data_IF_497461138293
#
_entry.id   IF_497461138293
#
_cell.length_a   1.000
_cell.length_b   1.000
_cell.length_c   1.000
_cell.angle_alpha   90.00
_cell.angle_beta   90.00
_cell.angle_gamma   90.00
#
_symmetry.space_group_name_H-M   'P 1'
#
loop_
_entity.id
_entity.type
_entity.pdbx_description
1 polymer ?
#
# COMPACT_ATOMS: atom_id res chain seq x y z
N UNK A 1 0.56 -51.68 -17.06
CA UNK A 1 1.11 -50.35 -16.88
C UNK A 1 -0.10 -49.60 -16.23
N UNK A 2 -0.14 -49.73 -14.71
CA UNK A 2 -1.09 -48.86 -13.90
C UNK A 2 -0.46 -47.31 -14.21
N UNK A 3 -0.96 -46.37 -14.50
CA UNK A 3 -0.74 -45.02 -14.36
C UNK A 3 -1.28 -44.86 -12.78
N UNK A 4 -0.49 -44.66 -11.24
CA UNK A 4 -0.69 -44.26 -10.54
C UNK A 4 -0.96 -42.38 -10.40
N UNK A 5 -2.16 -41.41 -9.86
CA UNK A 5 -2.41 -40.45 -9.82
C UNK A 5 -1.86 -39.66 -9.19
N UNK A 6 -0.92 -38.61 -9.70
CA UNK A 6 0.07 -37.48 -8.84
C UNK A 6 -0.90 -37.15 -7.16
N UNK A 7 0.01 -37.84 -6.62
CA UNK A 7 -0.08 -37.41 -4.97
C UNK A 7 -0.56 -35.75 -5.18
N UNK A 8 -2.12 -35.35 -4.26
CA UNK A 8 -2.71 -34.32 -4.23
C UNK A 8 -1.49 -33.33 -3.01
N UNK A 9 -0.50 -32.55 -3.38
CA UNK A 9 -0.26 -31.30 -2.30
C UNK A 9 -1.04 -30.29 -2.19
N UNK A 10 -1.98 -31.03 -1.28
CA UNK A 10 -2.68 -30.02 -0.79
C UNK A 10 -1.95 -28.28 -0.06
N UNK A 11 -2.17 -27.87 -0.93
CA UNK A 11 -1.52 -26.62 -0.67
C UNK A 11 -2.53 -26.22 0.70
N UNK A 12 -2.07 -26.39 2.01
CA UNK A 12 -2.60 -25.92 3.23
C UNK A 12 -2.79 -24.21 3.55
N UNK A 13 -4.04 -23.98 4.10
CA UNK A 13 -4.25 -22.36 3.73
C UNK A 13 -3.12 -21.78 4.50
N UNK A 14 -2.71 -20.44 3.75
CA UNK A 14 -1.62 -19.73 4.46
C UNK A 14 -1.73 -19.35 5.62
N UNK A 15 -1.01 -19.40 6.72
CA UNK A 15 -1.20 -19.15 8.30
C UNK A 15 -1.12 -17.97 8.28
N UNK A 16 -2.14 -16.80 8.47
CA UNK A 16 -1.97 -15.76 8.79
C UNK A 16 -2.35 -15.54 9.99
N UNK A 17 -1.17 -14.70 10.42
CA UNK A 17 -0.88 -13.87 11.95
C UNK A 17 -1.68 -13.04 12.37
N UNK A 18 -1.75 -12.15 13.58
CA UNK A 18 -2.33 -10.78 14.14
C UNK A 18 -0.85 -10.50 14.28
N UNK A 19 -0.02 -9.65 13.57
CA UNK A 19 0.84 -8.98 13.29
C UNK A 19 0.68 -7.67 15.10
N UNK A 20 -0.31 -6.87 14.91
CA UNK A 20 -0.61 -6.43 16.16
C UNK A 20 -2.26 -6.11 16.40
N UNK A 21 -2.34 -6.39 17.82
CA UNK A 21 -3.52 -6.58 18.46
C UNK A 21 -4.50 -5.68 18.70
N UNK A 22 -4.09 -4.70 18.33
CA UNK A 22 -5.31 -2.98 18.59
C UNK A 22 -5.62 -2.90 17.20
N UNK A 23 -7.00 -2.64 16.54
CA UNK A 23 -7.41 -2.14 15.34
C UNK A 23 -7.61 -1.42 14.77
N UNK A 24 -7.42 -1.00 13.49
CA UNK A 24 -7.24 0.43 12.92
C UNK A 24 -8.29 0.67 13.08
N UNK A 25 -9.09 1.77 12.44
CA UNK A 25 -10.26 2.30 11.59
C UNK A 25 -9.52 2.17 10.05
N UNK A 26 -8.46 2.85 9.65
CA UNK A 26 -8.32 2.68 8.50
C UNK A 26 -6.49 1.80 8.34
N UNK A 27 -5.95 0.85 8.88
CA UNK A 27 -4.68 0.79 8.20
C UNK A 27 -4.05 0.80 7.05
N UNK A 28 -3.27 1.69 6.98
CA UNK A 28 -2.66 1.82 5.84
C UNK A 28 -0.88 1.72 5.61
N UNK A 29 -0.24 2.00 4.50
CA UNK A 29 0.88 2.26 4.58
C UNK A 29 2.11 1.27 5.07
N UNK A 30 1.80 0.33 5.66
CA UNK A 30 2.71 -0.48 6.16
C UNK A 30 4.15 -0.40 5.25
N UNK A 31 5.27 0.02 6.32
CA UNK A 31 6.63 0.00 5.59
C UNK A 31 7.52 -0.31 6.30
N UNK A 32 8.72 -1.34 6.17
CA UNK A 32 9.14 -2.22 6.86
C UNK A 32 10.78 -1.31 6.79
N UNK A 33 10.92 -0.77 7.63
CA UNK A 33 12.18 -0.47 8.12
C UNK A 33 13.87 -2.02 8.49
N UNK A 34 14.75 -2.11 7.55
CA UNK A 34 15.30 -2.96 7.46
C UNK A 34 16.30 -2.95 8.47
N UNK A 35 17.10 -1.75 8.40
CA UNK A 35 18.01 -1.30 9.27
C UNK A 35 17.71 -1.27 11.37
N UNK A 36 16.31 -0.74 11.28
CA UNK A 36 15.54 -0.89 12.74
C UNK A 36 15.07 -2.22 13.23
N UNK A 37 15.17 -3.00 11.86
CA UNK A 37 14.25 -4.16 12.47
C UNK A 37 12.60 -3.65 12.83
N UNK A 38 11.93 -2.75 12.50
CA UNK A 38 10.89 -2.08 12.61
C UNK A 38 9.93 -1.81 11.57
N UNK A 39 8.42 -2.42 11.77
CA UNK A 39 7.28 -2.19 10.94
C UNK A 39 6.71 -0.71 11.29
N UNK A 40 6.68 -0.14 10.31
CA UNK A 40 6.06 1.25 10.26
C UNK A 40 4.34 1.42 9.99
N UNK A 41 3.30 2.14 10.16
CA UNK A 41 2.02 1.92 9.00
C UNK A 41 1.39 3.08 9.78
N UNK A 42 0.31 3.31 8.92
CA UNK A 42 -0.67 4.87 9.26
C UNK A 42 -1.99 4.47 9.91
N UNK A 43 -2.88 4.95 10.98
CA UNK A 43 -4.05 4.97 10.89
C UNK A 43 -4.67 5.94 10.12
N UNK A 44 -5.43 6.23 9.20
CA UNK A 44 -5.64 7.36 8.44
C UNK A 44 -6.78 8.11 9.52
N UNK A 45 -8.15 7.89 10.02
CA UNK A 45 -9.08 8.40 10.30
C UNK A 45 -8.51 8.93 12.14
N UNK A 46 -7.62 7.63 12.38
CA UNK A 46 -7.03 7.56 13.69
C UNK A 46 -6.19 8.95 13.93
N UNK A 47 -5.59 9.34 12.91
CA UNK A 47 -4.71 10.15 12.20
C UNK A 47 -3.32 9.91 13.78
N UNK A 48 -2.60 9.07 12.77
CA UNK A 48 -1.71 8.26 13.83
C UNK A 48 -0.51 7.42 12.89
N UNK A 49 0.96 7.82 13.25
CA UNK A 49 1.58 6.74 12.42
C UNK A 49 1.88 5.94 14.37
N UNK A 50 2.64 4.98 12.92
CA UNK A 50 2.48 3.76 14.33
C UNK A 50 4.07 3.14 13.91
N UNK A 51 4.98 2.30 14.91
CA UNK A 51 5.64 1.75 15.06
C UNK A 51 6.16 0.52 15.58
N UNK A 52 5.98 -0.77 14.83
CA UNK A 52 6.53 -1.70 15.78
C UNK A 52 7.76 -2.47 15.73
N UNK A 53 8.77 -2.68 16.81
CA UNK A 53 10.21 -3.31 16.87
C UNK A 53 9.84 -4.55 16.89
N UNK A 54 10.50 -5.21 16.32
CA UNK A 54 11.11 -6.58 15.71
C UNK A 54 12.30 -7.08 16.68
N UNK A 55 12.23 -8.16 17.39
CA UNK A 55 11.26 -9.36 18.22
C UNK A 55 10.73 -8.84 19.21
N UNK A 56 11.15 -8.06 19.97
CA UNK A 56 10.43 -7.39 20.99
C UNK A 56 8.91 -6.92 21.20
N UNK A 57 8.35 -6.36 20.12
CA UNK A 57 7.12 -5.77 19.83
C UNK A 57 7.10 -4.77 20.67
N UNK A 58 7.71 -3.95 21.06
CA UNK A 58 7.93 -2.49 21.21
C UNK A 58 7.32 -1.72 20.74
N UNK A 59 5.59 -1.07 20.86
CA UNK A 59 5.13 -0.28 19.95
C UNK A 59 5.13 1.27 20.34
N UNK A 60 5.72 2.57 19.60
CA UNK A 60 5.43 3.33 19.42
C UNK A 60 4.01 4.09 18.38
N UNK A 61 3.96 5.31 18.95
CA UNK A 61 3.12 6.03 18.31
C UNK A 61 3.04 7.89 17.94
N UNK A 62 2.40 8.29 17.05
CA UNK A 62 2.75 9.58 16.95
C UNK A 62 1.76 10.21 16.67
N UNK A 63 0.84 11.04 17.03
CA UNK A 63 -0.28 11.83 16.89
C UNK A 63 0.06 12.86 15.54
N UNK A 64 -1.15 12.73 14.40
CA UNK A 64 -1.05 13.36 13.56
C UNK A 64 -2.06 14.77 13.60
N UNK A 65 -1.45 16.36 13.22
CA UNK A 65 -2.15 16.96 12.93
C UNK A 65 -3.73 17.05 11.91
N UNK A 66 -3.19 15.97 11.25
CA UNK A 66 -4.41 15.68 10.11
C UNK A 66 -4.28 14.50 9.50
N UNK A 67 -5.02 13.55 8.68
CA UNK A 67 -4.72 12.65 8.37
C UNK A 67 -3.61 12.10 7.54
N UNK A 68 -3.14 11.60 7.96
CA UNK A 68 -1.43 11.00 6.93
C UNK A 68 -2.09 9.86 6.01
N UNK A 69 -1.86 9.78 4.76
CA UNK A 69 -2.18 8.91 3.40
C UNK A 69 -0.85 8.12 3.03
N UNK A 70 0.01 8.45 3.29
CA UNK A 70 1.42 7.64 3.20
C UNK A 70 2.55 8.04 4.20
N UNK A 71 3.77 7.28 4.17
CA UNK A 71 4.98 7.46 4.57
C UNK A 71 5.79 7.11 3.91
N UNK A 72 7.16 7.29 4.18
CA UNK A 72 8.04 6.86 3.72
C UNK A 72 9.24 7.09 4.69
N UNK A 73 10.28 6.03 3.86
CA UNK A 73 11.59 6.06 5.09
C UNK A 73 12.51 7.42 5.20
N UNK A 74 12.74 8.25 5.38
CA UNK A 74 13.88 9.67 5.26
C UNK A 74 15.37 9.08 5.77
N UNK A 75 16.25 9.43 4.15
CA UNK A 75 17.50 8.71 3.99
C UNK A 75 18.03 9.59 5.03
N UNK A 76 17.90 11.11 5.88
CA UNK A 76 18.31 11.52 7.11
C UNK A 76 18.07 10.94 8.50
N UNK A 77 17.53 9.71 8.32
CA UNK A 77 16.38 9.24 9.59
C UNK A 77 14.97 9.99 9.76
N UNK A 78 14.25 9.14 10.23
CA UNK A 78 12.61 9.37 10.72
C UNK A 78 12.19 9.04 9.29
N UNK A 79 11.07 9.77 9.08
CA UNK A 79 9.79 9.78 8.13
C UNK A 79 9.03 10.91 7.53
N UNK A 80 9.29 10.91 6.10
CA UNK A 80 8.50 11.58 5.51
C UNK A 80 7.13 10.91 5.18
N UNK A 81 6.18 11.68 5.80
CA UNK A 81 4.83 11.74 5.34
C UNK A 81 3.81 12.93 4.87
N UNK A 82 2.94 12.33 4.32
CA UNK A 82 2.31 12.80 3.29
C UNK A 82 0.76 13.40 4.02
N UNK A 83 0.28 14.10 4.73
CA UNK A 83 -0.76 14.52 5.67
C UNK A 83 -1.84 15.27 4.67
N UNK A 84 -2.72 15.17 5.10
CA UNK A 84 -4.13 15.66 4.21
C UNK A 84 -3.59 17.48 4.00
N UNK A 85 -2.94 18.38 4.65
CA UNK A 85 -2.67 19.18 5.33
C UNK A 85 -1.26 19.63 4.23
N UNK A 86 -0.60 18.22 3.79
CA UNK A 86 1.11 19.03 2.78
C UNK A 86 1.95 17.81 3.40
N UNK A 87 3.05 17.59 3.21
CA UNK A 87 4.09 16.66 3.26
C UNK A 87 5.40 17.54 5.04
N UNK A 88 5.06 16.94 5.36
CA UNK A 88 6.25 16.38 6.97
C UNK A 88 7.14 15.57 6.79
N UNK A 89 8.21 16.14 7.58
CA UNK A 89 9.21 14.99 8.46
C UNK A 89 9.08 14.59 9.31
N UNK A 90 8.96 13.38 10.02
CA UNK A 90 8.49 13.47 11.60
C UNK A 90 10.12 12.73 11.54
N UNK A 91 10.79 13.32 12.84
CA UNK A 91 11.47 12.72 13.16
C UNK A 91 11.48 11.69 14.40
N UNK A 92 11.58 10.55 14.40
CA UNK A 92 10.82 9.05 15.00
C UNK A 92 11.55 9.10 16.52
N UNK A 93 12.95 9.68 16.54
CA UNK A 93 13.53 9.77 18.57
C UNK A 93 12.73 10.96 19.16
N UNK A 94 12.72 11.92 18.35
CA UNK A 94 12.10 13.12 19.30
C UNK A 94 10.86 13.27 19.07
N UNK A 95 10.37 12.48 18.15
CA UNK A 95 8.88 13.06 17.65
C UNK A 95 9.00 14.43 17.47
N UNK A 96 9.02 15.46 17.12
CA UNK A 96 9.55 16.62 15.95
C UNK A 96 8.64 16.13 14.51
N UNK A 97 7.96 17.55 14.44
CA UNK A 97 7.36 17.77 13.28
C UNK A 97 7.83 18.74 12.86
N UNK A 98 8.59 19.06 11.51
CA UNK A 98 8.90 19.82 10.46
C UNK A 98 8.30 20.41 8.98
N UNK A 99 7.22 20.78 9.04
CA UNK A 99 6.76 21.17 7.62
C UNK A 99 7.65 21.17 6.36
N UNK A 100 7.60 20.42 5.12
CA UNK A 100 8.25 20.48 4.15
C UNK A 100 7.39 21.20 2.73
N UNK A 101 6.16 20.92 2.98
CA UNK A 101 5.33 21.49 1.60
C UNK A 101 3.70 21.56 2.10
N UNK A 102 3.29 22.75 1.69
CA UNK A 102 2.09 23.15 1.85
C UNK A 102 1.29 21.59 0.75
N UNK A 103 -0.22 21.34 0.84
CA UNK A 103 -0.77 20.48 0.32
C UNK A 103 -1.02 21.38 -1.15
N UNK A 104 -0.90 20.91 -2.55
CA UNK A 104 -1.44 21.49 -3.77
C UNK A 104 -2.93 21.87 -3.91
N UNK A 105 -3.71 21.41 -3.04
CA UNK A 105 -4.97 20.95 -3.44
C UNK A 105 -6.06 21.33 -2.78
N UNK A 106 -7.23 21.83 -2.61
CA UNK A 106 -8.44 22.04 -1.71
C UNK A 106 -8.75 20.50 -1.02
N UNK A 107 -8.12 21.45 0.17
CA UNK A 107 -7.80 20.33 1.09
C UNK A 107 -9.11 19.91 2.02
N UNK A 108 -10.42 20.52 2.00
CA UNK A 108 -11.40 20.16 2.30
C UNK A 108 -12.32 18.87 1.05
N UNK A 109 -12.02 18.37 -0.17
CA UNK A 109 -12.41 17.98 -0.80
C UNK A 109 -11.39 16.58 -0.90
N UNK A 110 -9.96 17.20 -1.11
CA UNK A 110 -8.83 16.04 -1.48
C UNK A 110 -8.29 16.03 -0.47
N UNK A 111 -7.32 14.75 -0.06
CA UNK A 111 -6.65 14.19 0.53
C UNK A 111 -5.02 13.47 -0.35
N UNK A 112 -3.76 13.57 0.50
CA UNK A 112 -3.32 12.63 -0.23
C UNK A 112 -3.47 11.67 0.30
N UNK A 113 -3.17 10.27 -0.14
CA UNK A 113 -3.72 8.85 -0.26
C UNK A 113 -2.14 7.97 -0.15
N UNK A 114 -2.23 6.85 -0.88
CA UNK A 114 -1.14 6.15 -1.37
C UNK A 114 -0.07 6.83 -1.56
N UNK A 115 1.24 5.89 -1.66
CA UNK A 115 2.71 6.00 -2.33
C UNK A 115 3.86 5.57 -1.77
N UNK A 116 4.90 5.41 -2.68
CA UNK A 116 5.69 4.70 -2.81
C UNK A 116 7.03 5.49 -3.22
N UNK A 117 8.24 5.83 -2.50
CA UNK A 117 9.52 6.09 -3.08
C UNK A 117 10.21 5.50 -4.41
N UNK A 118 10.48 5.59 -5.10
CA UNK A 118 11.75 5.03 -6.56
C UNK A 118 12.66 4.86 -5.98
N UNK A 119 13.57 4.26 -7.26
CA UNK A 119 14.58 3.89 -6.98
C UNK A 119 16.04 5.16 -6.77
N UNK A 120 15.61 6.32 -7.24
CA UNK A 120 16.09 7.85 -6.97
C UNK A 120 15.84 8.13 -5.97
N UNK A 121 14.65 7.88 -5.15
CA UNK A 121 14.63 8.44 -3.32
C UNK A 121 13.46 9.58 -3.66
N UNK A 122 12.37 9.53 -5.05
CA UNK A 122 11.53 10.40 -4.87
C UNK A 122 10.21 10.07 -4.43
N UNK A 123 9.89 10.44 -3.73
CA UNK A 123 8.28 10.50 -3.43
C UNK A 123 7.00 10.33 -4.21
N UNK A 124 6.77 9.17 -4.60
CA UNK A 124 5.20 9.25 -5.24
C UNK A 124 4.12 9.22 -4.63
N UNK A 125 3.02 10.20 -4.44
CA UNK A 125 1.91 10.17 -3.75
C UNK A 125 0.91 10.79 -4.98
N UNK A 126 -0.47 9.74 -4.36
CA UNK A 126 -1.37 9.95 -5.01
C UNK A 126 -2.37 11.43 -4.08
N UNK A 127 -3.93 11.10 -4.54
CA UNK A 127 -4.44 11.76 -3.81
C UNK A 127 -5.82 11.05 -3.82
N UNK A 128 -6.65 11.12 -3.01
CA UNK A 128 -8.34 11.14 -3.18
C UNK A 128 -9.03 11.97 -3.29
N UNK A 129 -10.00 12.26 -4.16
CA UNK A 129 -11.03 13.02 -4.35
C UNK A 129 -12.53 12.55 -3.78
N UNK A 130 -12.83 12.71 -2.28
CA UNK A 130 -13.57 12.64 -1.70
C UNK A 130 -14.90 12.73 -1.62
N UNK A 131 -15.62 13.38 -2.74
CA UNK A 131 -16.89 13.12 -2.97
C UNK A 131 -16.58 12.17 -4.24
N UNK A 132 -16.25 11.76 -4.83
CA UNK A 132 -16.02 10.11 -5.40
C UNK A 132 -16.69 10.09 -6.77
N UNK A 133 -17.32 11.69 -7.51
CA UNK A 133 -18.27 11.89 -8.04
C UNK A 133 -17.46 12.04 -9.93
N UNK A 134 -16.23 12.15 -9.63
CA UNK A 134 -15.41 13.01 -10.91
C UNK A 134 -13.98 11.72 -10.55
N UNK A 135 -12.94 12.52 -11.86
CA UNK A 135 -11.58 11.80 -11.52
C UNK A 135 -10.70 13.12 -10.86
N UNK A 136 -10.95 13.95 -10.45
CA UNK A 136 -10.25 15.06 -9.66
C UNK A 136 -8.66 14.82 -8.37
N UNK A 137 -8.98 14.19 -8.17
CA UNK A 137 -7.57 13.18 -7.67
C UNK A 137 -6.01 12.83 -8.90
N UNK A 138 -5.03 13.38 -8.45
CA UNK A 138 -3.91 13.19 -8.80
C UNK A 138 -2.35 12.15 -8.60
N UNK A 139 -1.46 12.05 -9.71
CA UNK A 139 -0.38 11.34 -8.62
C UNK A 139 0.79 12.39 -8.91
N UNK A 140 1.38 12.72 -8.10
CA UNK A 140 2.48 13.41 -7.43
C UNK A 140 3.48 13.17 -7.45
N UNK A 141 4.75 13.83 -7.72
CA UNK A 141 5.90 13.19 -7.46
C UNK A 141 6.64 14.37 -6.69
N UNK A 142 7.15 13.85 -5.60
CA UNK A 142 8.02 15.04 -4.57
C UNK A 142 9.72 14.54 -4.54
N UNK A 143 10.34 15.53 -5.22
CA UNK A 143 11.67 15.34 -5.12
C UNK A 143 12.55 16.95 -5.13
N UNK A 144 13.23 16.72 -3.92
CA UNK A 144 14.38 17.45 -3.35
C UNK A 144 13.06 18.70 -2.86
N UNK A 145 12.10 19.07 -2.43
CA UNK A 145 11.37 20.20 -1.89
C UNK A 145 10.39 20.74 -2.84
N UNK A 146 10.49 19.72 -4.33
CA UNK A 146 9.88 20.15 -5.05
C UNK A 146 8.73 19.23 -5.35
N UNK A 147 7.14 19.58 -5.71
CA UNK A 147 6.06 18.81 -5.52
C UNK A 147 5.82 18.83 -6.79
N UNK A 148 5.61 18.21 -7.72
CA UNK A 148 5.31 18.24 -9.07
C UNK A 148 3.67 16.99 -9.41
N UNK A 149 2.71 17.59 -9.88
CA UNK A 149 1.78 17.09 -10.89
C UNK A 149 2.54 15.97 -11.63
N UNK A 150 2.11 14.88 -11.73
CA UNK A 150 2.71 13.76 -12.89
C UNK A 150 1.22 13.85 -13.95
N UNK A 151 -0.53 14.42 -13.28
CA UNK A 151 -0.93 14.41 -14.63
C UNK A 151 -1.74 13.30 -14.95
N UNK A 152 -1.45 12.46 -13.74
CA UNK A 152 -2.67 10.94 -14.03
C UNK A 152 -3.94 11.60 -12.91
N UNK A 153 -5.25 11.78 -13.81
CA UNK A 153 -6.13 11.66 -13.42
C UNK A 153 -6.55 10.44 -12.64
N UNK A 154 -6.90 10.42 -11.21
CA UNK A 154 -7.58 9.55 -11.01
C UNK A 154 -8.86 9.92 -10.04
N UNK A 155 -10.23 8.79 -9.30
CA UNK A 155 -10.74 9.44 -8.24
C UNK A 155 -10.31 9.26 -7.31
N UNK A 156 -9.33 7.89 -7.22
CA UNK A 156 -8.43 6.92 -5.30
C UNK A 156 -7.32 6.67 -6.41
N UNK A 157 -6.01 7.55 -6.00
CA UNK A 157 -5.10 6.86 -6.80
C UNK A 157 -4.15 5.77 -5.34
N UNK A 158 -3.92 4.68 -5.82
CA UNK A 158 -3.85 3.81 -4.85
C UNK A 158 -2.93 2.78 -5.81
N UNK A 159 -2.06 1.87 -5.12
CA UNK A 159 -1.31 0.81 -5.51
C UNK A 159 -0.30 1.25 -6.79
N UNK A 160 0.83 2.55 -6.39
CA UNK A 160 1.93 2.91 -6.65
C UNK A 160 3.05 1.82 -6.37
N UNK A 161 4.10 1.21 -7.37
CA UNK A 161 4.89 0.51 -7.32
C UNK A 161 5.76 0.72 -8.49
N UNK A 162 7.21 0.33 -8.47
CA UNK A 162 7.79 -0.29 -9.60
C UNK A 162 8.12 -1.38 -10.26
N UNK A 163 8.25 -1.35 -11.37
CA UNK A 163 8.96 -2.86 -11.31
C UNK A 163 10.52 -3.27 -11.01
N UNK A 164 11.08 -4.01 -10.89
CA UNK A 164 12.65 -4.73 -10.72
C UNK A 164 13.49 -4.08 -11.06
N UNK A 165 13.41 -3.86 -12.98
CA UNK A 165 14.22 -2.97 -13.37
C UNK A 165 14.09 -1.73 -13.29
N UNK A 166 13.26 -1.16 -12.91
CA UNK A 166 12.41 0.00 -12.87
C UNK A 166 12.59 0.71 -13.98
N UNK A 167 11.69 0.08 -15.31
CA UNK A 167 11.25 0.82 -16.27
C UNK A 167 9.59 0.72 -16.51
N UNK A 168 8.91 0.08 -15.60
CA UNK A 168 7.51 0.53 -15.47
C UNK A 168 6.82 0.96 -14.20
N UNK A 169 6.03 1.67 -14.31
CA UNK A 169 5.41 2.13 -13.00
C UNK A 169 4.06 1.71 -13.09
N UNK A 170 3.04 1.15 -12.15
CA UNK A 170 2.05 0.61 -11.67
C UNK A 170 1.03 1.59 -10.95
N UNK A 171 -0.02 2.01 -11.12
CA UNK A 171 -1.01 3.20 -10.58
C UNK A 171 -2.61 2.61 -10.59
N UNK A 172 -2.97 2.35 -9.63
CA UNK A 172 -4.53 1.86 -9.63
C UNK A 172 -5.33 3.09 -9.52
N UNK A 173 -6.49 2.92 -9.89
CA UNK A 173 -8.02 3.77 -9.57
C UNK A 173 -8.77 3.08 -8.84
N UNK A 174 -8.84 2.99 -7.69
CA UNK A 174 -9.44 1.86 -7.02
C UNK A 174 -11.19 2.02 -7.36
N UNK A 175 -11.75 3.17 -7.36
CA UNK A 175 -13.25 3.22 -7.86
C UNK A 175 -13.41 2.85 -9.26
N UNK A 176 -12.55 2.93 -10.56
CA UNK A 176 -12.47 2.08 -11.83
C UNK A 176 -12.20 0.94 -11.01
N UNK A 177 -11.94 0.05 -10.68
CA UNK A 177 -11.59 -1.26 -10.41
C UNK A 177 -10.53 -1.51 -11.62
N UNK A 178 -9.72 -0.82 -11.73
CA UNK A 178 -8.32 -1.12 -12.77
C UNK A 178 -6.99 -0.89 -12.23
N UNK A 179 -6.00 -0.99 -12.55
CA UNK A 179 -4.65 -0.75 -12.94
C UNK A 179 -3.93 -0.83 -13.83
N UNK A 180 -3.48 0.49 -13.98
CA UNK A 180 -2.69 0.78 -15.27
C UNK A 180 -0.72 0.98 -14.90
N UNK A 181 -0.25 0.52 -16.11
CA UNK A 181 0.76 0.49 -16.17
C UNK A 181 1.24 1.36 -17.32
N UNK A 182 2.90 2.09 -16.89
CA UNK A 182 3.28 3.25 -17.74
C UNK A 182 4.74 2.53 -17.81
N UNK A 183 5.32 3.05 -18.77
CA UNK A 183 6.35 3.06 -19.22
C UNK A 183 7.31 4.25 -18.50
N UNK A 184 8.06 3.96 -17.50
CA UNK A 184 8.83 4.70 -16.65
C UNK A 184 10.36 4.79 -16.52
N UNK A 185 10.41 6.60 -16.96
CA UNK A 185 12.34 6.61 -16.78
C UNK A 185 12.68 6.97 -15.24
N UNK A 186 13.41 6.10 -14.77
CA UNK A 186 14.07 6.79 -13.52
C UNK A 186 14.58 8.08 -13.94
N UNK A 187 15.66 8.06 -15.03
CA UNK A 187 16.46 9.41 -14.66
C UNK A 187 15.93 10.49 -14.35
N UNK A 188 14.86 10.30 -15.45
CA UNK A 188 13.67 11.77 -15.46
C UNK A 188 12.29 11.97 -14.20
N UNK A 189 11.80 10.73 -13.99
CA UNK A 189 10.76 10.43 -13.27
C UNK A 189 9.44 10.75 -14.21
N UNK A 190 9.85 10.41 -15.47
CA UNK A 190 8.50 10.55 -16.42
C UNK A 190 8.18 8.89 -16.86
N UNK A 191 6.61 9.28 -16.73
CA UNK A 191 5.75 8.38 -17.16
C UNK A 191 5.29 8.13 -18.66
N UNK A 192 5.32 7.42 -19.74
CA UNK A 192 4.56 7.52 -20.83
C UNK A 192 3.95 5.99 -21.16
N UNK A 193 3.12 6.09 -22.43
CA UNK A 193 2.99 4.80 -22.84
C UNK A 193 1.82 4.15 -22.19
N UNK A 194 0.65 5.28 -21.43
CA UNK A 194 -0.01 4.28 -20.49
C UNK A 194 -0.78 3.22 -21.07
N UNK A 195 -1.02 2.13 -20.20
CA UNK A 195 -2.24 0.86 -21.19
C UNK A 195 -2.62 0.00 -19.42
N UNK A 196 -3.74 -0.58 -19.92
CA UNK A 196 -4.47 -1.41 -18.82
C UNK A 196 -4.02 -2.33 -18.59
N UNK A 197 -3.25 -2.46 -17.37
CA UNK A 197 -2.39 -3.79 -16.83
C UNK A 197 -3.31 -5.09 -16.31
N UNK A 198 -4.86 -4.40 -15.48
CA UNK A 198 -5.86 -5.04 -14.92
C UNK A 198 -6.91 -4.32 -14.85
N UNK A 199 -8.18 -5.33 -14.89
CA UNK A 199 -9.43 -4.97 -15.09
C UNK A 199 -9.92 -5.92 -13.80
N UNK A 200 -10.88 -5.43 -13.04
CA UNK A 200 -11.60 -6.64 -12.14
C UNK A 200 -12.89 -5.95 -12.53
N UNK A 201 -13.78 -6.88 -12.07
CA UNK A 201 -15.53 -7.00 -11.93
C UNK A 201 -15.82 -5.80 -11.03
N UNK A 202 -16.45 -4.97 -11.90
CA UNK A 202 -17.40 -3.81 -11.31
C UNK A 202 -18.30 -4.55 -10.35
N UNK A 203 -19.40 -5.21 -10.83
CA UNK A 203 -20.42 -5.78 -10.28
C UNK A 203 -20.22 -6.26 -8.73
N UNK A 204 -20.77 -5.54 -7.84
CA UNK A 204 -20.46 -6.04 -6.38
C UNK A 204 -21.68 -6.48 -5.87
N UNK A 205 -22.34 -6.74 -7.02
CA UNK A 205 -23.48 -8.02 -6.89
C UNK A 205 -23.48 -9.62 -7.05
N UNK A 206 -21.92 -9.48 -7.89
CA UNK A 206 -21.84 -10.70 -8.53
C UNK A 206 -21.01 -11.57 -7.41
N UNK A 207 -21.65 -13.18 -7.65
CA UNK A 207 -20.81 -13.63 -6.66
C UNK A 207 -19.31 -13.69 -6.80
N UNK A 208 -18.85 -13.49 -7.94
CA UNK A 208 -17.56 -13.61 -8.78
C UNK A 208 -16.87 -12.16 -8.09
N UNK A 209 -17.85 -11.36 -7.67
CA UNK A 209 -17.00 -10.02 -7.03
C UNK A 209 -15.62 -10.13 -6.17
N UNK A 210 -14.70 -10.34 -6.72
CA UNK A 210 -13.19 -10.29 -5.99
C UNK A 210 -12.13 -8.79 -5.40
N UNK A 211 -12.97 -7.96 -5.10
CA UNK A 211 -13.13 -6.43 -4.28
C UNK A 211 -12.42 -5.41 -5.95
N UNK A 212 -11.66 -4.61 -5.50
CA UNK A 212 -11.09 -3.80 -6.22
C UNK A 212 -9.61 -3.36 -5.65
N UNK A 213 -8.81 -2.94 -6.70
CA UNK A 213 -7.25 -2.57 -6.29
C UNK A 213 -7.14 -1.31 -5.41
N UNK A 214 -6.64 -2.06 -4.55
CA UNK A 214 -5.76 -0.85 -3.29
C UNK A 214 -4.46 -0.40 -3.21
N UNK A 215 -4.01 -0.66 -2.63
CA UNK A 215 -2.34 -0.73 -2.13
C UNK A 215 -1.50 -1.83 -2.53
N UNK A 216 -0.14 -1.68 -2.49
CA UNK A 216 0.32 -2.79 -3.92
C UNK A 216 2.06 -2.74 -3.48
N UNK A 217 2.41 -4.25 -3.92
CA UNK A 217 4.37 -4.15 -3.61
C UNK A 217 4.53 -5.18 -4.80
N UNK A 218 5.81 -5.19 -4.95
CA UNK A 218 6.61 -5.63 -5.76
C UNK A 218 7.44 -6.83 -5.12
N UNK A 219 7.43 -8.02 -5.74
CA UNK A 219 7.94 -8.62 -5.50
C UNK A 219 9.99 -9.10 -6.11
N UNK A 220 10.53 -9.54 -6.01
CA UNK A 220 11.63 -10.11 -6.88
C UNK A 220 11.52 -10.79 -7.73
N UNK A 221 10.58 -11.61 -7.97
CA UNK A 221 10.05 -12.07 -9.15
C UNK A 221 9.53 -11.36 -10.22
N UNK A 222 9.77 -9.89 -9.66
CA UNK A 222 8.48 -8.59 -10.84
C UNK A 222 7.37 -9.24 -10.43
N UNK A 223 6.58 -9.65 -9.78
CA UNK A 223 5.61 -9.74 -9.91
C UNK A 223 4.10 -8.65 -9.04
N UNK A 224 3.59 -8.36 -9.34
CA UNK A 224 3.01 -7.10 -8.52
C UNK A 224 1.51 -7.92 -7.41
N UNK A 225 1.81 -7.57 -6.42
CA UNK A 225 1.04 -8.04 -5.18
C UNK A 225 0.29 -6.68 -4.83
N UNK A 226 -1.13 -7.55 -4.52
CA UNK A 226 -2.18 -6.15 -4.86
C UNK A 226 -3.12 -6.74 -3.85
N UNK A 227 -3.68 -5.78 -2.59
CA UNK A 227 -4.49 -5.99 -1.73
C UNK A 227 -5.53 -5.63 -1.90
N UNK A 228 -7.05 -6.23 -2.32
CA UNK A 228 -8.35 -6.12 -2.93
C UNK A 228 -9.02 -6.01 -2.11
N UNK A 229 -9.60 -4.62 -1.72
CA UNK A 229 -10.20 -3.77 -0.55
C UNK A 229 -12.01 -4.26 -1.05
N UNK A 230 -12.51 -4.73 -0.21
CA UNK A 230 -14.01 -5.32 -0.46
C UNK A 230 -13.80 -7.03 -1.07
N UNK A 231 -12.67 -7.21 -1.56
CA UNK A 231 -12.70 -8.71 -1.32
C UNK A 231 -12.49 -9.61 -0.73
N UNK A 232 -11.41 -9.62 0.20
CA UNK A 232 -10.73 -10.23 1.64
C UNK A 232 -9.66 -11.05 1.03
N UNK A 233 -9.10 -10.49 0.13
CA UNK A 233 -8.12 -11.39 -0.12
C UNK A 233 -6.73 -10.36 -1.52
N UNK A 234 -5.27 -11.08 -1.21
CA UNK A 234 -4.45 -10.64 -1.47
C UNK A 234 -4.25 -11.39 -2.68
N UNK A 235 -3.74 -10.23 -3.99
CA UNK A 235 -3.22 -11.17 -5.52
C UNK A 235 -1.93 -10.93 -5.57
N UNK A 236 -1.40 -11.93 -6.16
CA UNK A 236 -0.02 -11.77 -6.99
C UNK A 236 -0.35 -12.21 -8.51
N UNK A 237 0.29 -10.99 -9.17
CA UNK A 237 0.21 -11.19 -10.66
C UNK A 237 1.11 -10.93 -10.91
N UNK A 238 1.63 -11.45 -11.93
CA UNK A 238 2.79 -11.66 -12.93
C UNK A 238 2.57 -10.35 -14.13
N UNK A 239 3.83 -9.91 -14.94
CA UNK A 239 4.04 -8.73 -15.80
C UNK A 239 2.91 -8.71 -16.84
N UNK A 240 2.75 -9.97 -17.11
CA UNK A 240 1.54 -9.97 -18.39
C UNK A 240 0.19 -9.57 -17.94
N UNK A 241 0.06 -9.85 -16.33
CA UNK A 241 -1.26 -9.67 -15.49
C UNK A 241 -2.09 -10.98 -15.65
N UNK A 242 -1.49 -12.19 -15.10
CA UNK A 242 -1.87 -13.53 -15.24
C UNK A 242 -1.90 -13.70 -13.27
N UNK A 243 -3.00 -13.92 -12.87
CA UNK A 243 -3.26 -14.25 -10.85
C UNK A 243 -2.11 -15.24 -11.15
N UNK A 244 -1.17 -15.48 -10.25
CA UNK A 244 -0.30 -16.44 -9.97
C UNK A 244 -0.68 -17.07 -8.61
N UNK A 245 -1.08 -16.33 -7.96
CA UNK A 245 -1.39 -16.63 -6.53
C UNK A 245 -2.58 -15.78 -5.97
N UNK A 246 -3.48 -16.52 -5.33
CA UNK A 246 -4.26 -15.70 -3.86
C UNK A 246 -4.26 -16.24 -2.75
N UNK A 247 -4.05 -14.98 -1.88
CA UNK A 247 -4.15 -15.29 -0.36
C UNK A 247 -5.64 -14.91 0.15
N UNK A 248 -6.44 -15.71 0.79
CA UNK A 248 -7.49 -15.36 1.44
C UNK A 248 -7.21 -14.62 2.68
N UNK A 249 -7.81 -13.35 3.22
CA UNK A 249 -7.37 -12.53 4.56
C UNK A 249 -8.76 -12.60 5.28
N UNK A 250 -8.81 -13.03 6.89
CA UNK A 250 -9.74 -12.48 7.33
C UNK A 250 -10.26 -11.45 7.77
N UNK A 251 -10.33 -10.46 6.66
CA UNK A 251 -10.65 -9.33 7.04
C UNK A 251 -10.95 -8.75 5.67
N UNK A 252 -12.42 -8.09 5.38
CA UNK A 252 -12.81 -7.83 4.25
C UNK A 252 -12.25 -6.65 3.78
N UNK A 253 -11.65 -5.79 4.15
CA UNK A 253 -10.83 -5.02 3.69
C UNK A 253 -9.31 -5.02 4.16
N UNK A 254 -8.63 -5.48 3.12
CA UNK A 254 -7.33 -5.92 2.69
C UNK A 254 -7.05 -4.12 2.72
N UNK A 255 -5.93 -3.40 2.73
CA UNK A 255 -5.74 -1.93 2.35
C UNK A 255 -4.33 -1.75 1.68
N UNK A 256 -3.20 -2.37 2.18
CA UNK A 256 -1.95 -2.23 1.64
C UNK A 256 -0.92 -3.06 1.98
N UNK A 257 0.12 -3.77 1.49
CA UNK A 257 1.30 -4.22 1.80
C UNK A 257 2.90 -3.95 1.61
N UNK A 258 3.24 -4.56 2.58
CA UNK A 258 5.04 -4.09 2.91
C UNK A 258 5.46 -6.32 2.99
N UNK A 259 6.89 -6.10 2.11
CA UNK A 259 7.24 -7.35 3.22
C UNK A 259 8.22 -6.88 3.92
N UNK A 260 8.72 -7.34 5.13
CA UNK A 260 9.71 -7.26 5.81
C UNK A 260 9.98 -8.57 5.93
N UNK A 261 10.89 -8.93 7.44
CA UNK A 261 11.56 -9.51 8.39
C UNK A 261 13.18 -9.40 7.49
N UNK A 262 13.96 -10.37 8.03
CA UNK A 262 15.23 -10.42 7.80
C UNK A 262 15.05 -11.24 6.60
N UNK A 263 14.19 -11.91 5.77
CA UNK A 263 14.54 -12.53 4.43
C UNK A 263 13.40 -11.95 3.49
N UNK A 264 13.06 -10.86 3.64
CA UNK A 264 11.75 -10.41 3.07
C UNK A 264 10.78 -10.95 2.81
N UNK A 265 10.13 -12.12 3.24
CA UNK A 265 9.64 -13.26 3.58
C UNK A 265 8.14 -12.73 3.84
N UNK A 266 8.17 -12.00 5.13
CA UNK A 266 7.07 -11.89 5.67
C UNK A 266 6.55 -10.88 5.15
N UNK A 267 4.78 -10.83 4.49
CA UNK A 267 4.20 -10.23 3.83
C UNK A 267 3.24 -9.36 4.98
N UNK A 268 3.41 -8.32 5.52
CA UNK A 268 2.82 -7.75 6.19
C UNK A 268 1.57 -6.91 5.44
N UNK A 269 -0.06 -7.12 5.92
CA UNK A 269 -1.47 -6.52 5.26
C UNK A 269 -2.13 -5.43 6.23
N UNK A 270 -1.69 -4.27 5.97
CA UNK A 270 -2.52 -3.31 6.86
C UNK A 270 -4.39 -3.65 6.46
N UNK A 271 -5.27 -3.48 7.44
CA UNK A 271 -7.13 -3.51 7.05
C UNK A 271 -7.71 -2.56 7.60
N UNK A 272 -8.94 -2.37 7.20
CA UNK A 272 -9.89 -1.59 7.19
C UNK A 272 -11.19 -1.89 7.70
N UNK A 273 -11.46 -1.65 9.01
CA UNK A 273 -13.01 -1.24 9.19
C UNK A 273 -14.02 -0.48 9.19
N UNK A 274 -13.49 0.63 8.70
CA UNK A 274 -14.16 1.88 8.95
C UNK A 274 -15.54 2.11 7.87
N UNK A 275 -16.77 2.44 8.50
CA UNK A 275 -17.97 2.12 7.90
C UNK A 275 -18.39 0.78 7.50
N UNK A 276 -17.72 -0.45 8.16
CA UNK A 276 -18.36 -1.73 8.17
C UNK A 276 -19.67 -1.56 9.15
N UNK A 277 -20.29 -2.60 8.58
CA UNK A 277 -20.98 -2.97 9.58
C UNK A 277 -20.46 -3.60 10.98
N UNK A 278 -21.92 -4.08 12.11
CA UNK A 278 -21.13 -4.75 13.03
C UNK A 278 -21.13 -6.11 12.89
N UNK A 279 -22.44 -6.61 11.66
CA UNK A 279 -22.76 -8.37 11.06
C UNK A 279 -21.24 -8.20 10.12
N UNK A 280 -20.76 -7.21 9.67
CA UNK A 280 -19.64 -7.53 8.76
C UNK A 280 -18.60 -7.64 9.46
N UNK A 281 -18.06 -7.20 11.08
CA UNK A 281 -17.25 -7.11 11.67
C UNK A 281 -17.53 -8.36 11.99
N UNK A 282 -18.60 -8.94 12.65
CA UNK A 282 -18.63 -10.28 13.22
C UNK A 282 -17.93 -11.32 12.36
N UNK A 283 -18.61 -11.24 11.13
CA UNK A 283 -17.78 -12.21 9.49
C UNK A 283 -16.63 -12.32 9.59
N UNK A 284 -16.40 -11.15 9.58
CA UNK A 284 -14.77 -10.68 9.43
C UNK A 284 -13.80 -10.22 10.62
N UNK A 285 -13.63 -10.86 11.88
CA UNK A 285 -13.27 -10.13 12.86
C UNK A 285 -11.96 -10.01 12.93
N UNK A 286 -10.69 -10.02 11.99
CA UNK A 286 -9.62 -9.32 12.18
C UNK A 286 -9.61 -8.13 11.07
N UNK A 287 -11.15 -7.41 10.97
CA UNK A 287 -10.97 -6.36 10.02
C UNK A 287 -10.59 -4.99 10.98
N UNK A 288 -9.57 -4.29 10.59
CA UNK A 288 -8.48 -3.34 11.25
C UNK A 288 -7.53 -3.78 11.59
N UNK A 289 -7.58 -4.79 11.75
CA UNK A 289 -5.90 -5.25 12.38
C UNK A 289 -4.93 -5.92 11.62
N UNK A 290 -3.21 -5.48 11.67
CA UNK A 290 -2.66 -5.88 11.04
C UNK A 290 -2.14 -6.55 11.04
N UNK A 291 -2.31 -7.55 9.86
CA UNK A 291 -1.57 -9.08 9.89
C UNK A 291 -0.78 -9.47 8.91
N UNK A 292 0.08 -10.37 9.33
CA UNK A 292 1.24 -11.08 8.52
C UNK A 292 1.12 -12.42 8.34
N UNK A 293 1.72 -12.91 7.14
CA UNK A 293 1.77 -14.52 6.91
C UNK A 293 3.02 -14.39 5.84
N UNK A 294 3.54 -15.70 6.01
CA UNK A 294 4.97 -16.08 5.36
C UNK A 294 4.48 -16.46 3.75
N UNK A 295 5.08 -15.63 2.86
CA UNK A 295 5.38 -16.08 1.42
C UNK A 295 6.53 -16.64 0.92
N UNK A 296 6.60 -17.93 -0.36
CA UNK A 296 7.72 -18.24 -0.89
C UNK A 296 8.78 -17.31 -1.46
N UNK A 297 7.80 -16.00 -2.43
CA UNK A 297 8.82 -15.25 -2.81
C UNK A 297 9.19 -14.25 -2.13
N UNK A 298 10.26 -13.60 -1.70
CA UNK A 298 10.99 -12.70 -1.12
C UNK A 298 10.55 -10.99 -1.91
N UNK A 299 9.94 -10.10 -1.13
CA UNK A 299 9.68 -9.07 -1.97
C UNK A 299 11.43 -7.85 -1.71
N UNK A 300 11.14 -6.74 -2.02
CA UNK A 300 12.43 -5.84 -2.22
C UNK A 300 12.46 -4.80 -0.98
N UNK A 301 13.29 -4.54 -1.32
CA UNK A 301 13.59 -3.31 0.01
C UNK A 301 13.10 -1.57 -0.06
N UNK A 302 12.39 -0.97 0.71
CA UNK A 302 11.93 -0.10 0.16
C UNK A 302 13.00 1.20 0.36
N UNK A 303 12.95 1.72 -0.97
CA UNK A 303 14.32 2.90 -0.84
C UNK A 303 13.64 3.95 -0.37
N UNK A 304 14.48 5.02 0.51
CA UNK A 304 13.82 5.93 1.23
C UNK A 304 13.84 7.25 0.87
N UNK A 305 13.02 8.40 1.04
CA UNK A 305 12.97 9.94 0.20
C UNK A 305 14.69 10.00 0.60
N UNK A 306 14.92 10.74 -0.87
CA UNK A 306 16.06 11.46 -0.95
C UNK A 306 15.96 12.93 -1.05
N UNK A 307 16.57 13.66 0.10
CA UNK A 307 16.19 15.21 0.39
C UNK A 307 16.60 16.66 -1.16
#
# INVERSE_FOLDING_TARGET
MLFMPNENTSLSAPDIQVAFDTPMQLGECPLWDADENALYWIDIPGKAVHRLQEPGKEHRSWAMATEPGCIAKHADGGLLIALRSGLVRLDTDTGEITPLHDAPYDTSKLRFNDGRCDAMGRLWTGTIYEPRDRELGSLFCFERGTLRDAQHPVTTSNGVAFSTDQRSMYHANTPAHRINLYDYDLATGQTSNMRLFKQFDMDKTSPAYGGRPDGAAVDSENAYWCAMFEGGRVLRISPDGTILQEILVPARCPTMLAFGGEDLRTLFITTGRQGRSEAEIEQYPLSGYLLSVRVDVPGLAEYPYQA
#
